data_IF_465708407627
#
_entry.id   IF_465708407627
#
_cell.length_a   1.000
_cell.length_b   1.000
_cell.length_c   1.000
_cell.angle_alpha   90.00
_cell.angle_beta   90.00
_cell.angle_gamma   90.00
#
_symmetry.space_group_name_H-M   'P 1'
#
loop_
_entity.id
_entity.type
_entity.pdbx_description
1 polymer ?
#
# COMPACT_ATOMS: atom_id res chain seq x y z
N UNK A 1 -11.76 -17.09 1.68
CA UNK A 1 -12.24 -16.11 1.09
C UNK A 1 -11.45 -14.76 1.72
N UNK A 2 -10.03 -14.00 1.02
CA UNK A 2 -9.53 -13.29 2.04
C UNK A 2 -10.41 -11.88 1.76
N UNK A 3 -10.43 -11.49 3.06
CA UNK A 3 -11.43 -10.20 3.28
C UNK A 3 -10.51 -8.96 2.95
N UNK A 4 -10.05 -8.26 2.34
CA UNK A 4 -9.38 -7.07 1.99
C UNK A 4 -10.03 -6.16 2.76
N UNK A 5 -9.06 -5.37 3.02
CA UNK A 5 -9.28 -3.45 3.71
C UNK A 5 -7.91 -2.76 3.18
N UNK A 6 -8.19 -1.61 3.36
CA UNK A 6 -7.02 -0.71 2.83
C UNK A 6 -6.54 0.12 3.57
N UNK A 7 -5.63 0.49 3.79
CA UNK A 7 -4.74 1.03 5.00
C UNK A 7 -3.87 1.97 4.58
N UNK A 8 -4.52 3.33 5.11
CA UNK A 8 -3.63 4.79 5.03
C UNK A 8 -2.81 5.59 6.27
N UNK A 9 -1.72 5.47 5.92
CA UNK A 9 -1.15 5.38 6.99
C UNK A 9 -0.35 6.77 6.47
N UNK A 10 0.21 7.46 7.73
CA UNK A 10 0.59 8.85 7.92
C UNK A 10 2.25 8.97 7.94
N UNK A 11 2.39 9.90 6.40
CA UNK A 11 4.34 9.36 6.52
C UNK A 11 4.79 10.57 7.22
N UNK A 12 5.44 10.46 7.73
CA UNK A 12 6.31 11.70 7.95
C UNK A 12 7.74 11.99 7.00
N UNK A 13 7.55 13.21 7.08
CA UNK A 13 8.83 13.72 6.02
C UNK A 13 9.59 15.13 6.73
N UNK A 14 10.63 15.34 6.77
CA UNK A 14 11.22 16.52 7.22
C UNK A 14 10.52 17.70 6.38
N UNK A 15 10.19 17.73 5.49
CA UNK A 15 9.52 18.87 4.52
C UNK A 15 8.17 19.24 5.07
N UNK A 16 7.50 18.09 6.00
CA UNK A 16 6.24 19.07 6.77
C UNK A 16 4.83 18.95 5.84
N UNK A 17 4.89 18.33 5.08
CA UNK A 17 3.09 18.12 4.41
C UNK A 17 2.59 17.37 5.09
N UNK A 18 1.18 18.01 5.23
CA UNK A 18 -0.05 17.20 6.12
C UNK A 18 -0.50 16.28 5.61
N UNK A 19 -0.98 16.08 3.61
CA UNK A 19 -1.62 14.55 3.85
C UNK A 19 -0.52 13.54 3.07
N UNK A 20 0.60 13.50 3.21
CA UNK A 20 1.63 12.34 3.04
C UNK A 20 0.91 11.43 4.00
N UNK A 21 0.95 10.36 2.92
CA UNK A 21 0.42 9.04 3.45
C UNK A 21 1.00 7.33 2.65
N UNK A 22 0.67 6.24 3.18
CA UNK A 22 1.23 5.19 2.34
C UNK A 22 -0.02 4.40 2.50
N UNK A 23 -0.60 3.96 1.36
CA UNK A 23 -1.56 3.01 1.27
C UNK A 23 -1.20 1.63 0.94
N UNK A 24 -1.99 0.49 1.73
CA UNK A 24 -2.09 -0.83 0.87
C UNK A 24 -2.81 -1.31 1.71
N UNK A 25 -2.86 -2.98 1.20
CA UNK A 25 -3.88 -3.64 1.06
C UNK A 25 -3.22 -5.06 2.74
N UNK A 26 -4.80 -4.97 3.67
CA UNK A 26 -4.07 -5.95 4.86
C UNK A 26 -5.20 -6.93 4.31
N UNK A 27 -5.22 -8.31 4.20
CA UNK A 27 -5.83 -9.68 4.17
C UNK A 27 -5.21 -9.96 4.92
N UNK A 28 -5.87 -11.67 5.05
CA UNK A 28 -6.01 -12.57 6.56
C UNK A 28 -4.19 -13.27 5.96
N UNK A 29 -3.87 -13.10 4.96
CA UNK A 29 -2.24 -13.79 4.61
C UNK A 29 -1.75 -12.71 5.29
N UNK A 30 -1.46 -11.23 5.04
CA UNK A 30 -1.03 -10.34 5.45
C UNK A 30 -0.64 -10.17 6.95
N UNK A 31 -2.25 -10.47 7.93
CA UNK A 31 -2.23 -10.68 9.09
C UNK A 31 -1.49 -11.76 9.79
N UNK A 32 -1.52 -12.31 8.76
CA UNK A 32 -0.79 -14.08 9.67
C UNK A 32 0.63 -13.69 9.50
N UNK A 33 1.18 -13.11 8.32
CA UNK A 33 2.09 -12.95 8.24
C UNK A 33 2.91 -11.82 8.96
N UNK A 34 2.33 -10.70 9.44
CA UNK A 34 2.85 -9.33 10.50
C UNK A 34 2.91 -10.52 11.75
N UNK A 35 1.77 -11.66 11.89
CA UNK A 35 2.39 -12.40 13.36
C UNK A 35 3.90 -13.21 13.31
N UNK A 36 3.85 -14.03 12.26
CA UNK A 36 4.80 -14.75 11.72
C UNK A 36 5.96 -13.74 11.87
N UNK A 37 6.39 -12.84 11.21
CA UNK A 37 7.53 -11.81 11.44
C UNK A 37 7.88 -11.15 12.58
N UNK A 38 6.65 -10.95 13.21
CA UNK A 38 6.52 -10.59 14.86
C UNK A 38 6.83 -11.75 15.65
N UNK A 39 7.22 -13.04 15.26
CA UNK A 39 7.57 -14.27 16.41
C UNK A 39 8.85 -14.53 15.83
N UNK A 40 9.85 -13.79 15.02
CA UNK A 40 10.77 -14.22 14.13
C UNK A 40 12.05 -12.76 15.03
N UNK A 41 11.03 -11.71 15.98
CA UNK A 41 12.10 -11.10 16.50
C UNK A 41 11.82 -11.38 18.00
N UNK A 42 12.87 -12.11 18.76
CA UNK A 42 12.75 -12.03 20.26
C UNK A 42 12.38 -11.20 21.03
N UNK A 43 11.88 -11.28 22.25
CA UNK A 43 11.64 -10.54 23.27
C UNK A 43 12.72 -10.15 23.64
N UNK A 44 13.17 -8.54 24.18
CA UNK A 44 13.82 -8.07 24.80
C UNK A 44 13.41 -8.01 26.25
N UNK A 45 14.43 -8.91 26.88
CA UNK A 45 14.65 -8.95 28.49
C UNK A 45 15.69 -8.06 29.09
N UNK A 46 15.18 -7.07 30.00
CA UNK A 46 16.39 -6.66 31.11
C UNK A 46 17.80 -6.76 30.70
N UNK A 47 18.10 -8.08 31.15
CA UNK A 47 19.41 -9.15 30.80
C UNK A 47 19.83 -8.49 28.96
N UNK A 48 19.09 -8.35 28.22
CA UNK A 48 19.41 -8.40 26.34
C UNK A 48 19.36 -7.46 26.01
N UNK A 49 18.39 -6.25 27.12
CA UNK A 49 18.28 -4.83 26.49
C UNK A 49 19.38 -3.79 25.84
N UNK A 50 20.22 -4.49 27.03
CA UNK A 50 21.69 -3.48 26.77
C UNK A 50 23.06 -4.51 25.91
N UNK A 51 22.64 -5.21 25.24
CA UNK A 51 23.51 -6.12 24.34
C UNK A 51 23.18 -6.03 22.92
N UNK A 52 24.21 -5.15 22.31
CA UNK A 52 24.32 -4.76 20.71
C UNK A 52 24.19 -5.84 19.84
N UNK A 53 23.84 -6.89 20.13
CA UNK A 53 24.20 -7.99 19.01
C UNK A 53 22.55 -8.47 19.13
N UNK A 54 21.46 -8.19 19.74
CA UNK A 54 20.43 -8.43 19.72
C UNK A 54 19.23 -7.97 18.62
N UNK A 55 18.63 -9.37 17.70
CA UNK A 55 17.88 -8.40 16.20
C UNK A 55 16.66 -8.05 17.12
N UNK A 56 16.47 -7.01 17.17
CA UNK A 56 15.44 -6.43 17.91
C UNK A 56 14.45 -6.02 16.60
N UNK A 57 14.63 -5.70 15.51
CA UNK A 57 13.90 -5.60 14.48
C UNK A 57 13.87 -6.59 13.46
N UNK A 58 13.07 -6.85 12.49
CA UNK A 58 12.72 -7.44 11.13
C UNK A 58 12.03 -6.30 10.33
N UNK A 59 13.21 -6.25 8.73
CA UNK A 59 12.91 -5.62 7.87
C UNK A 59 12.28 -6.25 6.70
N UNK A 60 11.44 -6.54 5.90
CA UNK A 60 10.98 -6.94 4.81
C UNK A 60 10.22 -6.11 3.89
N UNK A 61 9.98 -6.62 2.47
CA UNK A 61 9.45 -5.80 1.74
C UNK A 61 7.95 -5.33 1.90
N UNK A 62 7.34 -4.40 1.76
CA UNK A 62 6.26 -3.82 2.54
C UNK A 62 5.24 -4.42 0.63
N UNK A 63 4.21 -5.38 0.59
CA UNK A 63 3.85 -5.60 -1.31
C UNK A 63 2.77 -4.52 -1.29
N UNK A 64 2.77 -3.77 -2.89
CA UNK A 64 1.51 -3.20 -3.41
C UNK A 64 1.63 -2.03 -2.40
N UNK A 65 2.62 -1.06 -1.71
CA UNK A 65 2.65 -0.24 -1.24
C UNK A 65 2.58 0.98 -2.01
N UNK A 66 1.54 1.74 -2.36
CA UNK A 66 1.23 3.16 -2.80
C UNK A 66 1.90 4.33 -2.00
N UNK A 67 3.05 4.90 -2.07
CA UNK A 67 3.20 6.53 -1.38
C UNK A 67 2.49 7.56 -2.18
N UNK A 68 1.95 8.41 -1.42
CA UNK A 68 1.69 9.48 -2.02
C UNK A 68 2.15 10.94 -1.00
N UNK A 69 3.29 11.22 -1.28
CA UNK A 69 4.33 12.41 -0.89
C UNK A 69 5.19 12.66 -1.71
N UNK A 70 4.29 13.51 -2.55
CA UNK A 70 5.09 14.81 -3.83
C UNK A 70 3.85 15.47 -4.42
N UNK A 71 3.95 16.76 -4.41
CA UNK A 71 2.90 17.40 -5.43
C UNK A 71 2.88 17.15 -6.34
N UNK A 72 3.34 16.74 -7.49
CA UNK A 72 3.44 16.15 -8.85
C UNK A 72 3.66 14.80 -9.17
N UNK A 73 2.81 13.98 -9.85
CA UNK A 73 2.32 12.59 -10.09
C UNK A 73 3.61 11.94 -10.57
N UNK A 74 5.25 11.90 -10.27
CA UNK A 74 6.03 11.13 -9.61
C UNK A 74 6.55 10.62 -8.13
N UNK A 75 5.99 10.19 -7.95
CA UNK A 75 5.78 9.38 -6.45
C UNK A 75 6.78 8.02 -6.76
N UNK A 76 7.60 8.14 -7.24
CA UNK A 76 9.11 7.57 -7.21
C UNK A 76 9.52 6.87 -5.87
N UNK A 77 9.18 5.86 -5.13
CA UNK A 77 9.76 5.50 -3.91
C UNK A 77 10.83 4.48 -4.00
N UNK A 78 11.79 4.77 -3.85
CA UNK A 78 13.09 3.22 -3.48
C UNK A 78 13.07 2.56 -2.38
N UNK A 79 12.31 1.02 -2.52
CA UNK A 79 12.10 0.43 -2.02
C UNK A 79 11.33 0.69 -0.90
N UNK A 80 10.21 -0.15 -1.01
CA UNK A 80 9.07 0.14 0.28
C UNK A 80 9.19 -1.01 1.30
N UNK A 81 9.64 -1.23 2.27
CA UNK A 81 9.51 -1.90 3.58
C UNK A 81 8.65 -1.52 4.38
N UNK A 82 8.14 -2.78 5.55
CA UNK A 82 7.55 -2.56 7.06
C UNK A 82 8.58 -3.22 7.92
N UNK A 83 8.87 -2.64 9.12
CA UNK A 83 9.80 -3.15 9.92
C UNK A 83 8.89 -3.40 11.21
N UNK A 84 9.20 -4.58 11.97
CA UNK A 84 8.96 -4.82 13.04
C UNK A 84 9.96 -5.13 13.61
N UNK A 85 9.29 -4.45 15.43
CA UNK A 85 9.90 -4.37 16.26
C UNK A 85 9.60 -5.45 17.65
N UNK A 86 10.25 -5.92 18.66
CA UNK A 86 10.59 -6.85 19.21
C UNK A 86 9.25 -6.32 20.79
N UNK A 87 8.97 -5.42 20.42
CA UNK A 87 7.88 -4.49 21.16
C UNK A 87 6.13 -5.03 20.85
N UNK A 88 6.14 -5.51 19.41
CA UNK A 88 5.04 -6.05 18.50
C UNK A 88 4.53 -4.76 17.57
N UNK A 89 5.46 -3.52 17.71
CA UNK A 89 4.78 -2.27 16.85
C UNK A 89 6.07 -2.73 15.20
N UNK A 90 5.28 -1.96 14.52
CA UNK A 90 5.29 -2.30 13.59
C UNK A 90 5.27 -0.35 12.50
N UNK A 91 5.87 -0.27 11.75
CA UNK A 91 5.95 0.97 11.01
C UNK A 91 6.48 0.68 9.19
N UNK A 92 6.24 1.22 8.52
CA UNK A 92 6.44 1.22 7.53
C UNK A 92 7.40 2.54 6.95
N UNK A 93 8.33 1.86 5.80
CA UNK A 93 9.94 2.99 5.55
C UNK A 93 9.36 3.01 3.96
N UNK A 94 10.10 3.75 3.67
CA UNK A 94 10.53 3.88 2.00
C UNK A 94 11.59 5.42 2.23
N UNK A 95 12.40 5.40 0.51
CA UNK A 95 13.10 6.14 0.67
C UNK A 95 12.51 7.00 -0.60
N UNK A 96 12.45 8.34 -0.53
CA UNK A 96 12.11 9.33 -2.09
C UNK A 96 13.55 8.94 -2.78
N UNK A 97 12.56 8.72 -4.22
CA UNK A 97 13.65 8.65 -5.20
C UNK A 97 14.25 9.46 -5.58
N UNK A 98 13.94 11.28 -6.10
CA UNK A 98 14.00 12.62 -6.41
C UNK A 98 14.76 12.83 -5.07
N UNK A 99 14.37 13.59 -4.06
CA UNK A 99 15.58 13.91 -2.65
C UNK A 99 16.10 12.70 -2.23
N UNK A 100 16.01 11.74 -2.63
CA UNK A 100 16.64 11.02 -1.46
C UNK A 100 16.16 10.60 0.16
N UNK A 101 15.37 11.43 0.29
CA UNK A 101 14.83 11.52 1.98
C UNK A 101 14.49 9.89 2.27
N UNK A 102 14.59 9.78 3.77
CA UNK A 102 13.96 8.88 4.17
C UNK A 102 12.96 8.93 4.89
N UNK A 103 11.43 8.25 4.47
CA UNK A 103 10.49 8.72 4.88
C UNK A 103 9.82 7.06 5.52
N UNK A 104 9.15 7.24 7.33
CA UNK A 104 8.75 7.07 7.93
C UNK A 104 7.57 7.56 7.89
N UNK A 105 6.32 5.83 8.43
CA UNK A 105 5.35 5.98 9.16
C UNK A 105 5.71 6.22 11.30
N UNK A 106 4.30 6.49 11.65
CA UNK A 106 4.26 6.35 12.88
C UNK A 106 4.35 5.09 13.24
N UNK A 107 4.93 4.38 14.59
CA UNK A 107 4.76 2.61 14.93
C UNK A 107 3.18 2.57 15.39
N UNK A 108 2.81 1.32 15.08
CA UNK A 108 1.19 1.02 15.32
C UNK A 108 1.49 -0.44 16.06
N UNK A 109 0.42 -0.96 16.34
CA UNK A 109 0.58 -1.93 16.99
C UNK A 109 -0.10 -2.82 16.02
N UNK A 110 0.70 -4.22 15.94
CA UNK A 110 0.18 -5.56 15.20
C UNK A 110 -0.90 -6.14 15.72
N UNK A 111 -0.70 -6.39 16.92
CA UNK A 111 -2.39 -6.62 17.52
C UNK A 111 -3.70 -6.07 17.21
N UNK A 112 -2.92 -4.65 17.34
CA UNK A 112 -4.72 -3.74 16.78
C UNK A 112 -4.95 -3.76 15.84
N UNK A 113 -3.98 -4.08 14.78
CA UNK A 113 -4.21 -4.32 13.36
C UNK A 113 -5.07 -4.85 12.86
N UNK A 114 -4.45 -6.00 13.56
CA UNK A 114 -5.16 -7.41 13.74
C UNK A 114 -6.34 -7.58 14.04
N UNK A 115 -6.86 -7.26 15.27
CA UNK A 115 -8.21 -6.81 15.58
C UNK A 115 -8.86 -6.36 14.99
N UNK A 116 -8.27 -5.13 14.52
CA UNK A 116 -9.12 -4.27 13.88
C UNK A 116 -9.54 -4.58 12.11
N UNK A 117 -9.14 -5.76 11.55
CA UNK A 117 -9.23 -6.50 10.49
C UNK A 117 -10.59 -7.54 10.84
N UNK A 118 -10.22 -8.14 12.04
CA UNK A 118 -11.02 -9.04 12.22
C UNK A 118 -12.47 -8.39 13.00
N UNK A 119 -12.60 -7.51 13.44
CA UNK A 119 -13.79 -6.32 13.87
C UNK A 119 -14.89 -6.17 12.58
N UNK A 120 -14.01 -4.91 11.78
CA UNK A 120 -14.70 -3.87 10.84
C UNK A 120 -15.13 -5.11 9.68
N UNK A 121 -15.90 -4.40 8.74
CA UNK A 121 -16.69 -4.42 7.31
C UNK A 121 -14.96 -4.81 6.76
N UNK A 122 -15.78 -5.93 5.61
CA UNK A 122 -14.86 -5.71 4.66
C UNK A 122 -14.71 -4.68 3.90
N UNK A 123 -13.80 -4.27 3.07
CA UNK A 123 -13.68 -2.82 2.53
C UNK A 123 -13.36 -1.42 2.96
N UNK A 124 -13.69 -1.56 4.42
CA UNK A 124 -13.35 -0.52 4.83
C UNK A 124 -11.80 0.36 5.05
N UNK A 125 -11.88 1.49 5.07
CA UNK A 125 -10.12 1.80 4.58
C UNK A 125 -9.94 2.73 5.95
N UNK A 126 -8.76 1.47 6.66
CA UNK A 126 -8.17 2.10 8.03
C UNK A 126 -6.88 3.15 7.68
N UNK A 127 -7.23 4.26 8.37
CA UNK A 127 -6.87 5.72 8.72
C UNK A 127 -6.08 5.84 9.63
N UNK A 128 -4.31 5.82 9.93
CA UNK A 128 -3.47 5.60 10.57
C UNK A 128 -2.74 6.93 10.94
N UNK A 129 -3.19 7.63 12.54
CA UNK A 129 -2.49 8.86 11.94
C UNK A 129 -1.76 8.94 13.42
N UNK A 130 -0.52 9.93 13.51
CA UNK A 130 0.60 10.05 15.12
C UNK A 130 0.38 8.28 15.66
N UNK A 131 0.46 7.29 15.17
CA UNK A 131 0.30 5.83 16.03
C UNK A 131 -0.71 5.40 16.04
N UNK A 132 -2.08 6.00 16.08
CA UNK A 132 -3.28 5.86 16.56
C UNK A 132 -4.62 5.52 15.16
N UNK A 133 -5.43 4.65 15.06
CA UNK A 133 -6.83 4.42 14.22
C UNK A 133 -7.58 5.36 14.18
N UNK A 134 -7.76 6.23 13.43
CA UNK A 134 -8.80 7.66 13.38
C UNK A 134 -9.56 7.72 13.19
N UNK A 135 -10.52 6.32 12.03
CA UNK A 135 -12.04 6.38 12.01
C UNK A 135 -13.11 6.35 12.96
N UNK A 136 -12.20 6.25 14.42
CA UNK A 136 -13.46 6.43 15.46
C UNK A 136 -13.41 7.80 16.52
N UNK A 137 -12.40 8.55 15.59
CA UNK A 137 -11.79 9.73 16.13
C UNK A 137 -13.48 10.79 15.57
N UNK A 138 -13.49 11.86 16.36
CA UNK A 138 -14.19 12.87 15.88
C UNK A 138 -14.08 13.79 14.56
N UNK A 139 -14.84 13.93 14.26
CA UNK A 139 -14.80 14.60 12.48
C UNK A 139 -13.77 15.99 12.69
N UNK A 140 -13.81 16.79 13.62
CA UNK A 140 -13.26 18.16 14.63
C UNK A 140 -11.86 17.88 14.95
N UNK A 141 -11.39 16.96 15.30
CA UNK A 141 -10.63 16.48 15.46
C UNK A 141 -9.15 16.53 14.44
N UNK A 142 -7.51 16.76 15.08
CA UNK A 142 -6.97 16.53 14.20
C UNK A 142 -6.58 15.24 12.64
N UNK A 143 -6.61 14.47 13.81
CA UNK A 143 -6.97 12.66 12.89
C UNK A 143 -8.04 13.09 12.13
N UNK A 144 -9.34 13.42 12.50
CA UNK A 144 -10.48 13.63 11.47
C UNK A 144 -10.43 14.68 9.90
N UNK A 145 -10.04 15.99 10.42
CA UNK A 145 -9.53 16.52 9.46
C UNK A 145 -8.29 17.04 8.54
N UNK A 146 -7.33 15.13 9.35
CA UNK A 146 -6.60 14.93 7.57
C UNK A 146 -7.28 13.81 7.18
N UNK A 147 -8.16 12.77 7.58
CA UNK A 147 -8.76 11.80 7.17
C UNK A 147 -9.96 12.91 6.02
N UNK A 148 -10.77 14.47 5.90
CA UNK A 148 -10.93 15.06 5.52
C UNK A 148 -10.40 15.24 4.28
N UNK A 149 -9.13 15.86 4.35
CA UNK A 149 -7.91 16.41 3.28
C UNK A 149 -7.36 15.29 2.71
N UNK A 150 -7.49 14.25 2.93
CA UNK A 150 -7.48 13.26 2.10
C UNK A 150 -8.36 13.00 0.79
N UNK A 151 -9.32 12.74 1.54
CA UNK A 151 -10.39 13.07 0.32
C UNK A 151 -10.84 13.78 -0.25
N UNK A 152 -10.40 14.80 0.29
CA UNK A 152 -10.35 16.52 -1.04
C UNK A 152 -9.65 16.39 -2.04
N UNK A 153 -8.44 15.56 -1.47
CA UNK A 153 -6.83 15.35 -2.47
C UNK A 153 -7.14 14.37 -3.26
N UNK A 154 -8.14 12.77 -3.07
CA UNK A 154 -8.64 12.10 -4.18
C UNK A 154 -9.58 12.63 -4.72
N UNK A 155 -11.09 13.58 -4.69
CA UNK A 155 -11.41 14.30 -5.51
C UNK A 155 -10.47 15.26 -6.43
N UNK A 156 -10.11 16.11 -5.91
CA UNK A 156 -9.44 16.88 -7.05
C UNK A 156 -8.61 16.12 -7.64
N UNK A 157 -7.89 14.54 -7.85
CA UNK A 157 -7.58 13.63 -8.53
C UNK A 157 -8.56 14.08 -9.94
N UNK A 158 -7.96 14.17 -11.27
CA UNK A 158 -9.20 13.78 -12.37
C UNK A 158 -9.27 12.36 -12.10
N UNK A 159 -10.13 11.61 -12.79
CA UNK A 159 -10.14 9.90 -13.03
C UNK A 159 -9.50 9.42 -13.97
N UNK A 160 -8.32 8.46 -13.40
CA UNK A 160 -7.33 8.12 -14.44
C UNK A 160 -8.13 7.21 -15.99
N UNK A 161 -7.53 8.51 -17.24
CA UNK A 161 -8.03 7.67 -18.48
C UNK A 161 -8.59 6.69 -18.72
N UNK A 162 -9.42 6.38 -19.05
CA UNK A 162 -9.57 5.00 -19.43
C UNK A 162 -8.11 3.93 -20.25
N UNK A 163 -7.74 2.64 -19.46
CA UNK A 163 -6.40 2.78 -20.41
C UNK A 163 -6.63 2.46 -21.50
N UNK A 164 -5.87 2.81 -22.42
CA UNK A 164 -5.53 2.54 -23.71
C UNK A 164 -5.66 0.94 -24.05
N UNK A 165 -5.68 0.23 -23.33
CA UNK A 165 -6.08 -1.10 -23.86
C UNK A 165 -7.72 -1.63 -23.73
N UNK A 166 -8.64 -0.93 -23.83
CA UNK A 166 -9.99 -1.08 -24.36
C UNK A 166 -10.65 -0.18 -25.64
N UNK A 167 -9.35 -0.24 -26.40
CA UNK A 167 -9.64 0.47 -27.91
C UNK A 167 -9.25 -0.98 -28.56
N UNK A 168 -9.25 -2.70 -28.52
CA UNK A 168 -8.88 -3.79 -29.37
C UNK A 168 -10.54 -4.42 -29.39
N UNK A 169 -11.85 -2.93 -29.74
CA UNK A 169 -13.05 -3.81 -30.88
C UNK A 169 -12.53 -4.44 -32.32
N UNK A 170 -12.48 -5.57 -32.01
CA UNK A 170 -12.92 -5.97 -33.54
C UNK A 170 -11.97 -6.60 -34.54
N UNK A 171 -11.44 -7.88 -33.98
CA UNK A 171 -10.76 -8.43 -35.57
C UNK A 171 -11.60 -9.50 -35.77
N UNK A 172 -12.61 -9.41 -36.93
CA UNK A 172 -13.32 -10.07 -37.42
C UNK A 172 -12.09 -11.79 -37.82
N UNK A 173 -12.75 -12.74 -36.98
CA UNK A 173 -11.94 -13.79 -37.14
C UNK A 173 -12.49 -14.67 -39.09
N UNK A 174 -11.32 -14.13 -39.84
CA UNK A 174 -11.39 -15.14 -40.70
C UNK A 174 -11.66 -16.50 -40.86
N UNK A 175 -12.85 -16.95 -41.06
CA UNK A 175 -12.92 -18.31 -41.47
C UNK A 175 -12.94 -18.37 -42.89
N UNK A 176 -11.58 -18.79 -43.29
CA UNK A 176 -11.10 -19.98 -44.85
C UNK A 176 -11.82 -20.83 -44.59
N UNK A 177 -13.25 -21.49 -45.41
CA UNK A 177 -13.36 -22.60 -45.60
C UNK A 177 -13.64 -22.58 -47.15
N UNK A 178 -12.61 -23.53 -48.06
CA UNK A 178 -12.79 -24.22 -48.97
C UNK A 178 -11.88 -23.94 -49.70
N UNK A 179 -10.51 -24.95 -49.90
CA UNK A 179 -10.06 -25.01 -50.96
C UNK A 179 -10.67 -25.56 -52.11
N UNK A 180 -10.69 -24.82 -53.18
CA UNK A 180 -10.98 -25.56 -54.34
C UNK A 180 -10.57 -24.70 -55.71
N UNK A 181 -9.46 -25.39 -56.58
CA UNK A 181 -8.67 -25.19 -58.37
C UNK A 181 -9.15 -23.39 -58.80
N UNK A 182 -8.20 -23.23 -59.61
CA UNK A 182 -8.21 -22.45 -60.73
C UNK A 182 -8.62 -22.80 -61.77
N UNK A 183 -9.45 -22.37 -62.62
CA UNK A 183 -9.27 -22.23 -64.31
C UNK A 183 -8.15 -21.04 -64.81
N UNK A 184 -7.37 -20.93 -65.58
CA UNK A 184 -7.00 -20.00 -66.25
C UNK A 184 -7.74 -19.31 -67.44
N UNK A 185 -7.23 -17.99 -67.41
CA UNK A 185 -7.38 -17.47 -68.99
C UNK A 185 -6.16 -16.52 -69.48
N UNK A 186 -5.78 -16.37 -70.84
CA UNK A 186 -4.83 -16.10 -71.14
C UNK A 186 -5.07 -14.38 -71.70
N UNK A 187 -4.22 -13.86 -72.64
CA UNK A 187 -3.96 -13.04 -73.54
C UNK A 187 -3.47 -11.62 -72.87
N UNK A 188 -2.86 -10.62 -73.19
CA UNK A 188 -1.42 -10.50 -74.12
C UNK A 188 -0.35 -10.14 -73.69
#
# INVERSE_FOLDING_TARGET
MSRPRKVAMQVVKRSGATTHHVEFTIDDNFADRLRQLRSLVPPLHSMNRTRDLVIDKVRVRLPNAVWHCGAEGDNGVDGSCIVISADGFFNCGGKDRKTREKMVTYTFPIARLVELHAERPEGETFYLRDGIFTNDEPADSAAGQWVAALHEQEVVRPPEAPSDFDTLQGVPLRVEQGAHTPPSLRIN
#
